data_IF_276834607020
#
_entry.id   IF_276834607020
#
_cell.length_a   1.000
_cell.length_b   1.000
_cell.length_c   1.000
_cell.angle_alpha   90.00
_cell.angle_beta   90.00
_cell.angle_gamma   90.00
#
_symmetry.space_group_name_H-M   'P 1'
#
loop_
_entity.id
_entity.type
_entity.pdbx_description
1 polymer ?
#
# COMPACT_ATOMS: atom_id res chain seq x y z
N UNK A 1 -7.54 -5.76 -18.91
CA UNK A 1 -8.12 -4.97 -17.94
C UNK A 1 -8.28 -3.66 -18.35
N UNK A 2 -9.38 -2.89 -18.25
CA UNK A 2 -9.88 -1.68 -18.54
C UNK A 2 -8.20 -0.95 -17.85
N UNK A 3 -8.14 0.46 -18.67
CA UNK A 3 -7.21 1.64 -18.22
C UNK A 3 -8.24 2.60 -16.68
N UNK A 4 -7.85 2.16 -16.03
CA UNK A 4 -8.08 2.91 -14.89
C UNK A 4 -8.00 4.46 -15.13
N UNK A 5 -8.81 5.08 -15.01
CA UNK A 5 -8.25 6.48 -14.60
C UNK A 5 -8.09 7.05 -13.50
N UNK A 6 -7.22 7.08 -12.78
CA UNK A 6 -6.72 7.40 -11.64
C UNK A 6 -7.04 8.80 -11.21
N UNK A 7 -6.72 9.93 -12.41
CA UNK A 7 -7.16 11.34 -11.98
C UNK A 7 -9.02 11.42 -11.51
N UNK A 8 -9.81 10.07 -11.76
CA UNK A 8 -11.56 10.63 -11.57
C UNK A 8 -11.29 9.85 -10.32
N UNK A 9 -10.60 9.07 -10.06
CA UNK A 9 -10.55 8.15 -8.50
C UNK A 9 -10.71 8.64 -7.08
N UNK A 10 -11.58 8.71 -6.16
CA UNK A 10 -11.49 9.18 -4.77
C UNK A 10 -9.95 8.51 -4.53
N UNK A 11 -9.64 9.72 -3.44
CA UNK A 11 -8.29 9.78 -3.22
C UNK A 11 -7.24 8.45 -2.35
N UNK A 12 -8.36 7.57 -1.89
CA UNK A 12 -8.19 6.47 -1.91
C UNK A 12 -8.42 6.08 -0.21
N UNK A 13 -8.38 4.30 0.40
CA UNK A 13 -9.07 3.81 1.23
C UNK A 13 -7.70 3.83 2.79
N UNK A 14 -8.08 3.69 3.82
CA UNK A 14 -6.99 3.64 4.62
C UNK A 14 -7.42 1.85 5.52
N UNK A 15 -7.07 1.03 5.50
CA UNK A 15 -7.27 -0.44 6.20
C UNK A 15 -8.65 -0.32 6.07
N UNK A 16 -9.05 -0.31 4.50
CA UNK A 16 -10.75 -0.75 4.44
C UNK A 16 -10.33 -2.41 4.27
N UNK A 17 -11.32 -2.61 4.06
CA UNK A 17 -12.36 -4.47 3.79
C UNK A 17 -12.33 -4.39 2.25
N UNK A 18 -12.31 -5.40 1.45
CA UNK A 18 -12.69 -5.34 0.38
C UNK A 18 -14.45 -4.89 -0.50
N UNK A 19 -15.24 -4.85 0.86
CA UNK A 19 -16.35 -4.30 0.82
C UNK A 19 -16.45 -2.68 0.41
N UNK A 20 -15.51 -2.36 1.30
CA UNK A 20 -15.34 -0.65 1.24
C UNK A 20 -14.52 -0.45 0.27
N UNK A 21 -13.42 -1.36 -0.31
CA UNK A 21 -12.61 -0.84 -1.75
C UNK A 21 -14.02 -0.51 -2.73
N UNK A 22 -14.54 -1.86 -2.83
CA UNK A 22 -15.92 -1.85 -3.87
C UNK A 22 -16.86 -0.30 -4.39
N UNK A 23 -17.24 -0.50 -2.82
CA UNK A 23 -18.12 0.46 -2.59
C UNK A 23 -17.57 1.97 -2.63
N UNK A 24 -16.83 2.44 -2.88
CA UNK A 24 -15.71 4.07 -2.54
C UNK A 24 -15.37 3.64 -4.40
N UNK A 25 -14.95 2.55 -4.88
CA UNK A 25 -13.71 2.97 -5.24
C UNK A 25 -13.87 1.67 -7.02
N UNK A 26 -15.57 1.66 -7.16
CA UNK A 26 -15.80 1.20 -7.73
C UNK A 26 -15.71 0.07 -9.28
N UNK A 27 -14.46 1.50 -9.82
CA UNK A 27 -13.78 1.12 -11.50
C UNK A 27 -12.62 0.11 -10.76
N UNK A 28 -12.09 0.27 -9.80
CA UNK A 28 -11.37 -1.20 -9.09
C UNK A 28 -12.03 -2.55 -9.34
N UNK A 29 -12.87 -2.72 -8.95
CA UNK A 29 -13.43 -3.84 -9.20
C UNK A 29 -13.24 -5.00 -10.23
N UNK A 30 -13.37 -4.88 -11.00
CA UNK A 30 -12.18 -5.58 -12.67
C UNK A 30 -10.89 -5.82 -12.41
N UNK A 31 -10.03 -5.25 -11.36
CA UNK A 31 -8.61 -5.25 -11.48
C UNK A 31 -8.65 -6.05 -10.43
N UNK A 32 -9.50 -6.03 -9.05
CA UNK A 32 -9.49 -6.83 -7.93
C UNK A 32 -9.82 -8.35 -8.27
N UNK A 33 -10.26 -8.38 -9.51
CA UNK A 33 -10.81 -9.78 -10.06
C UNK A 33 -8.76 -10.41 -10.08
N UNK A 34 -8.25 -9.45 -10.65
CA UNK A 34 -6.83 -10.50 -10.75
C UNK A 34 -6.10 -10.52 -9.50
N UNK A 35 -6.49 -10.16 -8.65
CA UNK A 35 -5.67 -10.36 -7.05
C UNK A 35 -5.80 -12.08 -6.75
N UNK A 36 -4.22 -12.77 -6.60
CA UNK A 36 -4.10 -14.11 -6.68
C UNK A 36 -4.31 -14.78 -5.19
N UNK A 37 -5.63 -13.82 -4.13
CA UNK A 37 -6.16 -14.52 -3.72
C UNK A 37 -7.27 -14.40 -2.89
N UNK A 38 -7.93 -15.03 -2.10
CA UNK A 38 -9.46 -14.42 -1.76
C UNK A 38 -8.86 -12.85 -1.10
N UNK A 39 -9.82 -12.17 -1.36
CA UNK A 39 -9.31 -10.80 -1.07
C UNK A 39 -9.66 -10.14 0.18
N UNK A 40 -11.20 -11.40 0.52
CA UNK A 40 -11.86 -11.15 2.10
C UNK A 40 -11.01 -11.42 3.06
N UNK A 41 -9.67 -12.23 2.91
CA UNK A 41 -8.83 -12.02 3.97
C UNK A 41 -7.94 -10.97 4.34
N UNK A 42 -7.37 -10.31 3.06
CA UNK A 42 -7.02 -9.40 3.61
C UNK A 42 -7.57 -7.54 3.81
N UNK A 43 -6.63 -6.78 4.17
CA UNK A 43 -7.18 -5.51 4.53
C UNK A 43 -6.63 -4.04 3.40
N UNK A 44 -7.36 -3.76 3.07
CA UNK A 44 -6.55 -2.83 2.03
C UNK A 44 -6.51 -0.93 2.31
N UNK A 45 -5.01 -1.25 1.80
CA UNK A 45 -4.68 0.54 1.53
C UNK A 45 -4.86 0.55 0.56
N UNK A 46 -5.81 1.68 -0.77
CA UNK A 46 -5.86 1.82 -1.84
C UNK A 46 -5.33 3.31 -1.67
N UNK A 47 -4.02 3.96 -2.47
CA UNK A 47 -3.62 5.22 -2.71
C UNK A 47 -3.73 5.97 -3.80
N UNK A 48 -4.52 6.86 -4.17
CA UNK A 48 -4.41 7.74 -5.60
C UNK A 48 -3.63 9.13 -5.06
N UNK A 49 -3.06 9.22 -5.94
CA UNK A 49 -1.80 10.34 -6.16
C UNK A 49 -1.33 11.32 -6.80
N UNK A 50 -1.73 12.09 -7.63
CA UNK A 50 -0.98 13.22 -8.00
C UNK A 50 0.37 13.61 -7.53
N UNK A 51 1.29 13.03 -8.60
CA UNK A 51 3.01 13.14 -8.16
C UNK A 51 3.33 14.47 -8.68
N UNK A 52 3.86 15.60 -8.58
CA UNK A 52 4.83 16.07 -8.78
C UNK A 52 6.21 15.74 -9.17
N UNK A 53 7.40 16.00 -9.93
CA UNK A 53 8.55 15.55 -9.72
C UNK A 53 8.92 15.83 -8.27
N UNK A 54 10.21 14.86 -8.22
CA UNK A 54 11.12 14.49 -6.82
C UNK A 54 9.36 14.08 -5.54
N UNK A 55 8.50 14.04 -6.04
CA UNK A 55 7.93 13.65 -4.44
C UNK A 55 7.43 12.21 -4.86
N UNK A 56 7.32 11.47 -4.00
CA UNK A 56 7.53 10.07 -3.54
C UNK A 56 5.50 9.65 -3.24
N UNK A 57 5.39 7.97 -3.77
CA UNK A 57 4.14 7.55 -3.53
C UNK A 57 4.03 6.81 -1.92
N UNK A 58 5.45 6.70 -1.64
CA UNK A 58 5.56 5.72 -0.02
C UNK A 58 6.89 6.43 0.22
N UNK A 59 7.25 5.34 1.57
CA UNK A 59 8.02 6.02 2.21
C UNK A 59 9.81 5.87 1.32
N UNK A 60 10.50 6.64 1.45
CA UNK A 60 11.66 7.25 0.79
C UNK A 60 13.08 6.30 1.12
N UNK A 61 12.45 5.90 2.58
CA UNK A 61 13.71 4.78 3.00
C UNK A 61 13.74 3.57 3.06
N UNK A 62 14.91 2.31 3.21
CA UNK A 62 14.40 1.21 3.25
C UNK A 62 13.77 0.87 4.45
N UNK A 63 12.73 0.00 4.61
CA UNK A 63 11.82 -0.19 5.52
C UNK A 63 11.03 -1.57 5.19
N UNK A 64 10.48 -1.78 6.39
CA UNK A 64 9.91 -3.40 6.07
C UNK A 64 8.68 -3.01 6.35
N UNK A 65 7.13 -3.70 6.13
CA UNK A 65 6.21 -3.29 6.49
C UNK A 65 5.63 -4.51 7.71
N UNK A 66 4.53 -3.97 8.55
CA UNK A 66 4.01 -4.38 9.96
C UNK A 66 5.25 -5.34 10.31
N UNK A 67 5.81 -4.97 10.71
CA UNK A 67 7.20 -5.81 11.69
C UNK A 67 6.68 -5.69 12.91
N UNK A 68 6.38 -7.07 13.62
CA UNK A 68 6.06 -7.12 14.95
C UNK A 68 6.93 -6.48 16.32
N UNK A 69 6.30 -5.74 16.80
CA UNK A 69 7.01 -4.93 18.13
C UNK A 69 6.94 -5.24 19.22
N UNK A 70 8.12 -5.70 19.77
CA UNK A 70 7.75 -5.85 21.86
C UNK A 70 7.65 -4.77 22.42
N UNK A 71 7.87 -5.47 23.80
CA UNK A 71 6.71 -4.32 24.95
C UNK A 71 7.82 -2.73 24.72
N UNK A 72 8.88 -2.90 24.14
CA UNK A 72 9.80 -1.40 24.06
C UNK A 72 9.59 -0.58 22.66
N UNK A 73 8.80 -1.40 22.02
CA UNK A 73 8.39 -0.92 20.47
C UNK A 73 9.54 -1.32 19.91
N UNK A 74 10.49 -2.13 19.94
CA UNK A 74 11.75 -2.75 19.22
C UNK A 74 11.15 -3.86 18.41
N UNK A 75 11.93 -3.74 17.25
CA UNK A 75 11.31 -5.00 16.38
C UNK A 75 11.44 -6.25 16.49
N UNK A 76 10.69 -7.27 16.49
CA UNK A 76 10.50 -8.20 17.21
C UNK A 76 10.68 -9.64 15.96
N UNK A 77 12.07 -9.67 15.22
CA UNK A 77 11.70 -10.65 14.31
C UNK A 77 11.56 -11.77 14.21
N UNK A 78 11.30 -12.35 15.49
CA UNK A 78 10.82 -13.96 16.00
C UNK A 78 9.52 -14.43 15.92
N UNK A 79 8.53 -12.89 15.84
CA UNK A 79 7.14 -12.76 15.43
C UNK A 79 6.67 -12.68 14.11
N UNK A 80 8.01 -12.62 13.49
CA UNK A 80 7.35 -12.64 11.79
C UNK A 80 6.64 -13.92 11.08
N UNK A 81 5.55 -13.71 10.58
CA UNK A 81 4.76 -14.72 9.95
C UNK A 81 4.86 -14.42 8.35
N UNK A 82 5.52 -15.54 8.08
CA UNK A 82 5.75 -15.46 6.70
C UNK A 82 4.92 -16.09 5.99
N UNK A 83 4.17 -17.07 6.73
CA UNK A 83 2.72 -17.51 6.12
C UNK A 83 1.68 -16.77 5.60
N UNK A 84 1.57 -15.49 5.90
CA UNK A 84 0.78 -14.22 6.17
C UNK A 84 1.45 -13.34 4.90
N UNK A 85 1.18 -13.09 3.62
CA UNK A 85 1.51 -12.22 2.74
C UNK A 85 0.73 -11.09 2.67
N UNK A 86 1.94 -9.81 2.34
CA UNK A 86 0.92 -8.59 1.57
C UNK A 86 1.44 -8.59 0.47
N UNK A 87 0.82 -7.91 -0.75
CA UNK A 87 0.41 -7.73 -1.92
C UNK A 87 0.85 -6.56 -2.47
N UNK A 88 1.81 -6.08 -3.46
CA UNK A 88 1.82 -4.41 -3.72
C UNK A 88 1.06 -4.42 -5.36
N UNK A 89 0.63 -3.48 -5.74
CA UNK A 89 0.28 -3.18 -7.55
C UNK A 89 0.44 -1.68 -7.50
N UNK A 90 0.95 -1.24 -8.64
CA UNK A 90 1.45 0.24 -9.06
C UNK A 90 0.43 0.23 -10.23
N UNK A 91 0.18 1.10 -10.58
CA UNK A 91 -0.41 1.64 -12.19
C UNK A 91 0.69 2.23 -12.94
N UNK A 92 1.90 2.58 -12.40
CA UNK A 92 2.67 3.10 -13.58
C UNK A 92 3.93 3.69 -12.49
N UNK A 93 5.06 3.63 -13.12
CA UNK A 93 6.03 4.46 -12.68
C UNK A 93 5.60 5.82 -11.89
N UNK A 94 6.41 6.18 -10.86
CA UNK A 94 7.43 5.69 -10.00
C UNK A 94 6.76 4.09 -9.89
N UNK A 95 8.07 3.36 -9.57
CA UNK A 95 7.73 2.16 -8.63
C UNK A 95 8.63 1.81 -7.85
N UNK A 96 7.86 0.77 -6.88
CA UNK A 96 8.85 0.94 -5.47
C UNK A 96 10.29 -0.47 -6.01
N UNK A 97 11.14 -0.40 -5.25
CA UNK A 97 12.46 -1.18 -5.40
C UNK A 97 12.39 -2.13 -4.45
N UNK A 98 12.41 -3.45 -4.50
CA UNK A 98 12.35 -4.59 -3.43
C UNK A 98 14.39 -4.87 -3.31
N UNK A 99 14.56 -5.45 -2.13
CA UNK A 99 15.74 -6.02 -2.09
C UNK A 99 15.40 -7.99 -2.45
N UNK A 100 16.03 -8.73 -3.37
CA UNK A 100 16.31 -9.76 -2.86
C UNK A 100 17.04 -10.52 -1.80
N UNK A 101 16.77 -11.90 -1.46
CA UNK A 101 17.34 -12.66 -0.34
C UNK A 101 19.22 -12.46 -0.70
N UNK A 102 19.54 -12.00 -1.75
CA UNK A 102 21.02 -11.16 -1.33
C UNK A 102 21.25 -10.22 -1.60
N UNK A 103 20.52 -9.16 -1.52
CA UNK A 103 19.73 -7.72 -0.58
C UNK A 103 20.50 -6.66 -2.69
N UNK A 104 20.61 -7.55 -3.45
CA UNK A 104 20.44 -6.79 -4.68
C UNK A 104 18.96 -6.44 -5.12
N UNK A 105 19.09 -5.37 -5.39
CA UNK A 105 18.24 -4.21 -5.80
C UNK A 105 17.05 -4.25 -6.95
N UNK A 106 15.94 -4.63 -7.10
CA UNK A 106 15.45 -5.01 -8.21
C UNK A 106 13.90 -4.03 -8.06
N UNK A 107 13.05 -3.47 -8.90
CA UNK A 107 11.94 -2.64 -9.55
C UNK A 107 10.81 -3.80 -9.79
N UNK A 108 9.48 -3.27 -8.77
CA UNK A 108 8.65 -4.19 -9.64
C UNK A 108 7.40 -3.60 -10.56
N UNK A 109 7.15 -4.91 -11.32
CA UNK A 109 6.72 -3.97 -12.63
C UNK A 109 4.99 -3.71 -12.23
N UNK A 110 4.76 -2.27 -13.07
CA UNK A 110 3.54 -1.66 -13.26
C UNK A 110 2.50 -2.61 -13.31
N UNK A 111 1.07 -2.70 -13.01
CA UNK A 111 -0.18 -3.48 -13.66
C UNK A 111 0.23 -4.64 -13.43
N UNK A 112 0.95 -5.23 -12.16
CA UNK A 112 1.41 -6.77 -11.65
C UNK A 112 1.13 -6.48 -10.21
N UNK A 113 0.61 -8.10 -9.13
CA UNK A 113 0.33 -8.02 -7.99
C UNK A 113 1.88 -8.71 -7.89
N UNK A 114 2.47 -7.97 -6.98
CA UNK A 114 4.28 -8.47 -6.53
C UNK A 114 3.70 -8.46 -4.82
N UNK A 115 4.29 -10.03 -4.40
CA UNK A 115 3.88 -11.01 -2.88
C UNK A 115 4.73 -10.56 -2.56
N UNK A 116 4.88 -9.74 -1.36
CA UNK A 116 5.76 -9.45 -0.48
C UNK A 116 5.70 -10.27 1.25
N UNK A 117 6.46 -10.05 2.07
CA UNK A 117 6.59 -10.45 3.60
C UNK A 117 6.78 -9.49 4.65
N UNK A 118 6.73 -9.69 5.51
CA UNK A 118 7.37 -8.56 6.66
C UNK A 118 8.68 -8.83 6.73
N UNK A 119 9.37 -9.75 6.12
CA UNK A 119 10.85 -9.71 5.75
C UNK A 119 11.55 -8.28 4.48
N UNK A 120 10.79 -8.59 3.62
CA UNK A 120 11.11 -7.79 2.65
C UNK A 120 11.44 -6.10 2.60
N UNK A 121 12.68 -5.96 2.50
CA UNK A 121 12.62 -4.56 2.36
C UNK A 121 12.47 -3.79 1.19
N UNK A 122 12.01 -2.65 1.20
CA UNK A 122 11.34 -2.02 -0.12
C UNK A 122 11.55 -0.37 0.56
N UNK A 123 11.73 0.37 -0.90
CA UNK A 123 11.51 1.72 -0.73
C UNK A 123 10.51 2.24 -1.66
N UNK A 124 9.82 3.97 -1.92
CA UNK A 124 9.31 4.29 -2.97
C UNK A 124 10.87 4.97 -3.53
N UNK A 125 10.22 5.40 -4.94
CA UNK A 125 10.77 6.49 -5.83
C UNK A 125 10.12 7.69 -6.02
N UNK A 126 11.22 8.28 -6.16
CA UNK A 126 10.65 10.00 -6.91
C UNK A 126 10.11 9.66 -8.23
N UNK A 127 8.70 10.48 -8.11
CA UNK A 127 8.17 10.78 -9.74
C UNK A 127 9.46 11.63 -10.39
N UNK A 128 9.57 10.92 -11.32
CA UNK A 128 10.07 12.02 -12.57
C UNK A 128 9.55 13.18 -13.43
N UNK A 129 8.78 12.78 -13.60
CA UNK A 129 7.35 13.54 -14.12
C UNK A 129 6.39 13.54 -13.47
N UNK A 130 5.13 14.83 -13.94
CA UNK A 130 3.97 14.89 -13.13
C UNK A 130 3.12 13.84 -13.83
N UNK A 131 2.58 12.77 -12.36
CA UNK A 131 2.01 11.68 -12.94
C UNK A 131 0.55 11.56 -12.07
N UNK A 132 -0.05 11.11 -12.46
CA UNK A 132 -1.72 10.43 -11.36
C UNK A 132 -1.25 8.82 -11.24
N UNK A 133 -1.21 8.87 -9.99
CA UNK A 133 -0.30 7.16 -9.79
C UNK A 133 -1.40 6.44 -8.59
N UNK A 134 -1.68 5.25 -8.98
CA UNK A 134 -2.54 4.47 -7.86
C UNK A 134 -1.98 3.39 -7.46
N UNK A 135 -1.39 3.32 -6.27
CA UNK A 135 -0.96 2.32 -5.26
C UNK A 135 -1.68 1.67 -4.53
N UNK A 136 -1.96 0.41 -4.77
CA UNK A 136 -2.55 -0.81 -3.33
C UNK A 136 -1.85 -1.30 -3.56
N UNK A 137 -1.60 -1.71 -1.83
CA UNK A 137 -1.50 -2.73 -1.14
C UNK A 137 -2.61 -3.37 -0.27
N UNK A 138 -2.42 -4.84 -0.22
CA UNK A 138 -3.14 -5.51 0.41
C UNK A 138 -2.39 -6.42 1.41
N UNK A 139 -3.16 -6.42 2.71
CA UNK A 139 -2.17 -6.57 3.77
C UNK A 139 -3.11 -7.99 4.70
N UNK A 140 -2.59 -9.12 4.68
CA UNK A 140 -3.46 -10.39 5.55
C UNK A 140 -3.44 -9.37 6.52
N UNK A 141 -5.04 -10.13 7.45
CA UNK A 141 -5.78 -9.51 8.33
C UNK A 141 -4.95 -9.87 9.69
N UNK A 142 -4.56 -10.93 9.64
CA UNK A 142 -3.60 -11.72 10.81
C UNK A 142 -2.15 -10.85 11.47
N UNK A 143 -1.87 -10.24 10.15
CA UNK A 143 -0.93 -9.50 10.55
C UNK A 143 -0.80 -8.10 11.66
N UNK A 144 -2.07 -8.27 12.34
CA UNK A 144 -2.17 -7.08 13.39
C UNK A 144 -2.83 -5.49 13.34
N UNK A 145 -2.93 -5.30 11.77
CA UNK A 145 -3.51 -3.98 11.08
C UNK A 145 -5.24 -3.98 12.10
N UNK A 146 -4.69 -2.70 12.73
CA UNK A 146 -6.39 -1.99 13.01
C UNK A 146 -7.47 -1.91 11.91
N UNK A 147 -7.88 -3.20 11.89
CA UNK A 147 -9.40 -3.53 11.02
C UNK A 147 -10.39 -3.08 12.18
N UNK A 148 -11.49 -3.14 11.20
CA UNK A 148 -12.87 -2.88 11.66
C UNK A 148 -13.13 -4.32 12.79
N UNK A 149 -12.13 -5.02 12.53
CA UNK A 149 -12.46 -6.50 13.65
C UNK A 149 -11.38 -6.91 14.13
N UNK A 150 -10.06 -6.33 13.91
CA UNK A 150 -9.21 -6.41 15.14
C UNK A 150 -8.29 -5.14 15.18
N UNK A 151 -7.84 -5.27 16.61
CA UNK A 151 -7.11 -4.55 17.13
C UNK A 151 -7.34 -3.13 16.81
N UNK A 152 -8.96 -2.09 17.14
CA UNK A 152 -9.36 -0.97 16.84
C UNK A 152 -8.99 -0.30 18.24
N UNK A 153 -8.24 0.78 18.60
CA UNK A 153 -7.77 1.40 19.91
C UNK A 153 -8.68 2.20 20.36
N UNK A 154 -10.00 2.41 19.41
CA UNK A 154 -10.79 3.69 19.68
C UNK A 154 -12.16 3.21 19.91
N UNK A 155 -12.22 1.80 20.20
CA UNK A 155 -13.59 0.82 20.36
C UNK A 155 -14.84 1.28 19.25
N UNK A 156 -14.34 1.64 18.04
CA UNK A 156 -15.03 2.03 17.19
C UNK A 156 -15.22 1.23 16.08
N UNK A 157 -16.01 -0.34 16.37
CA UNK A 157 -15.54 -0.59 15.14
C UNK A 157 -15.97 -1.01 13.37
N UNK A 158 -16.37 0.78 13.05
CA UNK A 158 -17.34 0.82 11.87
C UNK A 158 -16.21 2.13 11.51
N UNK A 159 -15.33 2.75 11.69
CA UNK A 159 -14.53 4.00 11.24
C UNK A 159 -13.78 3.76 9.79
N UNK A 160 -14.54 4.03 8.53
CA UNK A 160 -13.54 4.19 7.56
C UNK A 160 -12.94 5.44 7.27
N UNK A 161 -11.51 4.89 7.22
CA UNK A 161 -10.67 5.72 7.04
C UNK A 161 -10.25 6.31 5.35
N UNK A 162 -10.52 7.46 4.87
CA UNK A 162 -9.89 7.90 3.80
C UNK A 162 -8.82 8.77 3.78
N UNK A 163 -7.80 8.29 2.40
CA UNK A 163 -6.93 9.04 2.04
C UNK A 163 -7.17 10.73 1.61
N UNK A 164 -6.28 12.00 2.36
CA UNK A 164 -6.68 12.89 1.48
C UNK A 164 -5.38 13.25 1.37
N UNK A 165 -5.33 13.54 -0.43
CA UNK A 165 -4.40 14.29 -0.76
C UNK A 165 -4.33 15.89 -0.61
N UNK A 166 -3.17 16.56 -0.42
CA UNK A 166 -3.19 17.82 0.03
C UNK A 166 -2.33 18.26 -0.68
N UNK A 167 -2.13 19.18 -1.50
CA UNK A 167 -0.68 20.13 -2.20
C UNK A 167 0.37 20.99 -1.28
N UNK A 168 1.57 20.24 -1.60
CA UNK A 168 2.51 20.47 -1.29
C UNK A 168 3.62 21.50 -2.40
N UNK A 169 3.75 22.35 -2.38
CA UNK A 169 4.05 23.18 -3.64
C UNK A 169 5.79 22.55 -3.38
N UNK A 170 6.04 21.72 -4.94
CA UNK A 170 7.45 21.15 -4.90
C UNK A 170 8.49 22.14 -4.92
N UNK A 171 8.28 23.46 -5.32
CA UNK A 171 9.60 24.38 -5.34
C UNK A 171 10.01 24.78 -4.26
N UNK A 172 9.16 24.42 -3.09
CA UNK A 172 9.81 24.71 -1.48
C UNK A 172 9.64 23.64 -0.44
N UNK A 173 8.82 22.44 -1.28
CA UNK A 173 9.00 21.15 0.40
C UNK A 173 10.02 20.85 -0.13
N UNK A 174 10.87 19.82 0.75
CA UNK A 174 11.69 19.21 1.03
C UNK A 174 11.25 17.95 2.04
N UNK A 175 11.36 16.63 1.33
CA UNK A 175 11.16 15.75 2.48
C UNK A 175 12.25 15.41 3.56
#
# INVERSE_FOLDING_TARGET
MENINWKKQHCGVIQGEYADVLELMPDLAELLKSFPENPNDFIWDVKVHMLMPNQYPCIPNWHRDMIPRDSELKEDESKIDESKPMYLWLSNAPLTIFKDEYGEEYEVEAGKWHRFTQRDWHCGQPAKEFTWHGLIRACHKDLGINSKTVNNPFENKSVLRRHCQVYLDAGNFKW
#
